data_IF_127120065926
#
_entry.id   IF_127120065926
#
_cell.length_a   1.000
_cell.length_b   1.000
_cell.length_c   1.000
_cell.angle_alpha   90.00
_cell.angle_beta   90.00
_cell.angle_gamma   90.00
#
_symmetry.space_group_name_H-M   'P 1'
#
loop_
_entity.id
_entity.type
_entity.pdbx_description
1 polymer ?
#
# COMPACT_ATOMS: atom_id res chain seq x y z
N UNK A 1 8.12 7.71 4.62
CA UNK A 1 7.00 7.72 3.63
C UNK A 1 7.43 6.73 2.57
N UNK A 2 6.25 5.82 2.59
CA UNK A 2 6.51 5.02 1.32
C UNK A 2 6.58 5.47 0.11
N UNK A 3 7.21 5.09 -1.10
CA UNK A 3 6.93 5.29 -2.41
C UNK A 3 6.43 3.91 -3.06
N UNK A 4 5.78 4.72 -4.18
CA UNK A 4 5.42 3.60 -5.58
C UNK A 4 6.51 2.58 -5.69
N UNK A 5 7.00 1.44 -5.68
CA UNK A 5 7.49 0.36 -5.94
C UNK A 5 9.07 0.02 -4.86
N UNK A 6 8.47 0.33 -3.77
CA UNK A 6 8.70 0.19 -2.55
C UNK A 6 8.45 -1.41 -1.92
N UNK A 7 9.34 -2.23 -1.63
CA UNK A 7 9.15 -3.32 -0.92
C UNK A 7 9.05 -3.02 0.53
N UNK A 8 7.47 -3.91 0.68
CA UNK A 8 7.00 -3.81 2.07
C UNK A 8 6.35 -5.64 2.54
N UNK A 9 6.95 -5.81 3.69
CA UNK A 9 6.69 -7.16 4.15
C UNK A 9 4.71 -7.01 4.48
N UNK A 10 3.87 -7.86 3.74
CA UNK A 10 2.94 -8.64 4.65
C UNK A 10 2.84 -9.61 5.20
N UNK A 11 2.57 -9.29 6.38
CA UNK A 11 2.82 -10.58 7.82
C UNK A 11 1.61 -11.51 7.04
N UNK A 12 2.04 -12.72 7.03
CA UNK A 12 1.69 -14.34 6.83
C UNK A 12 1.29 -14.30 5.10
N UNK A 13 1.99 -13.83 4.36
CA UNK A 13 1.39 -13.58 2.84
C UNK A 13 2.60 -13.26 2.44
N UNK A 14 4.10 -12.67 2.53
CA UNK A 14 5.29 -12.35 2.05
C UNK A 14 5.50 -11.34 1.80
N UNK A 15 6.13 -10.87 0.69
CA UNK A 15 7.05 -9.46 0.46
C UNK A 15 6.02 -8.92 -0.42
N UNK A 16 5.15 -7.63 -0.49
CA UNK A 16 4.15 -7.02 -1.93
C UNK A 16 5.33 -5.83 -1.94
N UNK A 17 4.87 -5.16 -3.36
CA UNK A 17 5.14 -3.91 -3.97
C UNK A 17 4.44 -2.94 -4.13
N UNK A 18 4.54 -1.87 -3.41
CA UNK A 18 3.67 -0.67 -3.72
C UNK A 18 3.69 -0.38 -5.03
N UNK A 19 2.28 -0.89 -5.42
CA UNK A 19 2.04 -0.44 -7.01
C UNK A 19 1.23 0.89 -7.21
N UNK A 20 0.40 1.63 -6.06
CA UNK A 20 0.03 2.39 -6.35
C UNK A 20 0.04 3.74 -4.88
N UNK A 21 -0.64 4.64 -4.40
CA UNK A 21 -0.32 5.32 -3.65
C UNK A 21 -1.69 6.47 -3.84
N UNK A 22 -3.10 6.30 -3.34
CA UNK A 22 -4.33 6.88 -3.33
C UNK A 22 -4.24 7.54 -2.07
N UNK A 23 -5.27 8.95 -2.19
CA UNK A 23 -5.53 9.84 -1.16
C UNK A 23 -7.21 9.67 -1.65
N UNK A 24 -7.69 9.17 -0.58
CA UNK A 24 -9.13 8.61 -0.39
C UNK A 24 -10.15 9.34 0.93
N UNK A 25 -11.10 10.06 0.58
CA UNK A 25 -11.93 9.97 1.51
C UNK A 25 -12.63 9.08 1.76
N UNK A 26 -12.42 9.25 3.40
CA UNK A 26 -13.20 7.49 4.25
C UNK A 26 -14.03 7.98 5.28
N UNK A 27 -14.98 8.01 5.69
CA UNK A 27 -15.71 8.43 6.57
C UNK A 27 -15.51 10.07 7.51
N UNK A 28 -15.26 10.84 6.35
CA UNK A 28 -15.43 12.50 6.42
C UNK A 28 -13.76 12.32 6.84
N UNK A 29 -13.04 11.53 6.87
CA UNK A 29 -11.74 11.55 6.66
C UNK A 29 -10.71 11.43 5.87
N UNK A 30 -10.27 12.28 5.15
CA UNK A 30 -8.89 12.06 3.94
C UNK A 30 -7.70 10.77 4.35
N UNK A 31 -7.69 9.64 4.06
CA UNK A 31 -6.41 8.74 4.70
C UNK A 31 -5.52 8.18 3.20
N UNK A 32 -4.19 8.17 3.12
CA UNK A 32 -3.93 7.84 2.22
C UNK A 32 -3.67 6.18 2.07
N UNK A 33 -4.41 5.68 0.96
CA UNK A 33 -4.77 3.84 0.64
C UNK A 33 -2.98 3.75 0.10
N UNK A 34 -2.66 2.80 0.14
CA UNK A 34 -1.52 2.07 0.15
C UNK A 34 -1.49 1.03 -0.99
N UNK A 35 -1.64 0.73 -2.00
CA UNK A 35 -2.07 -0.85 -2.51
C UNK A 35 -0.95 -1.71 -2.82
N UNK A 36 -0.99 -2.34 -2.14
CA UNK A 36 0.49 -3.45 -2.02
C UNK A 36 -0.55 -4.37 -3.65
N UNK A 37 1.32 -4.91 -3.78
CA UNK A 37 0.88 -5.96 -5.00
C UNK A 37 1.61 -7.20 -4.60
N UNK A 38 1.33 -8.81 -4.05
CA UNK A 38 2.16 -9.14 -3.44
C UNK A 38 2.42 -10.35 -4.81
N UNK A 39 3.78 -9.99 -4.70
CA UNK A 39 5.36 -11.18 -5.34
C UNK A 39 4.72 -12.24 -4.96
N UNK A 40 4.53 -13.38 -5.50
CA UNK A 40 4.87 -14.76 -5.09
C UNK A 40 5.54 -15.13 -5.71
#
# INVERSE_FOLDING_TARGET
MFKIGDMAVYPTQGVGVIENIEVREYSGHSQNFYILRIVD
#
